data_IF_884264585468
#
_entry.id   IF_884264585468
#
_cell.length_a   1.000
_cell.length_b   1.000
_cell.length_c   1.000
_cell.angle_alpha   90.00
_cell.angle_beta   90.00
_cell.angle_gamma   90.00
#
_symmetry.space_group_name_H-M   'P 1'
#
loop_
_entity.id
_entity.type
_entity.pdbx_description
1 polymer ?
#
# COMPACT_ATOMS: atom_id res chain seq x y z
N UNK A 1 43.96 -93.11 10.51
CA UNK A 1 42.40 -92.51 10.70
C UNK A 1 42.44 -91.06 9.97
N UNK A 2 42.71 -90.96 8.89
CA UNK A 2 43.46 -89.64 7.89
C UNK A 2 41.79 -89.02 8.04
N UNK A 3 41.53 -87.74 8.51
CA UNK A 3 40.35 -87.29 7.92
C UNK A 3 40.77 -86.38 6.67
N UNK A 4 39.88 -86.15 5.69
CA UNK A 4 39.65 -85.38 4.52
C UNK A 4 39.51 -83.92 4.97
N UNK A 5 38.98 -82.83 4.43
CA UNK A 5 38.59 -81.63 4.27
C UNK A 5 38.85 -81.12 3.50
N UNK A 6 36.97 -81.26 2.83
CA UNK A 6 36.36 -80.50 1.96
C UNK A 6 36.81 -78.95 1.60
N UNK A 7 37.43 -77.97 0.79
CA UNK A 7 37.43 -76.56 0.81
C UNK A 7 35.68 -76.64 0.47
N UNK A 8 34.98 -75.01 0.94
CA UNK A 8 33.57 -75.00 0.21
C UNK A 8 34.34 -73.63 -0.06
N UNK A 9 33.48 -73.57 -1.38
CA UNK A 9 33.54 -72.79 -2.17
C UNK A 9 32.34 -71.40 -1.89
N UNK A 10 32.39 -70.17 -1.64
CA UNK A 10 31.55 -69.12 -1.17
C UNK A 10 31.64 -68.67 -3.03
N UNK A 11 30.25 -68.51 -3.39
CA UNK A 11 30.21 -68.24 -4.41
C UNK A 11 29.65 -66.75 -4.20
N UNK A 12 30.15 -65.34 -4.27
CA UNK A 12 29.62 -64.35 -3.95
C UNK A 12 28.86 -63.87 -5.07
N UNK A 13 27.30 -63.66 -5.18
CA UNK A 13 26.57 -62.62 -6.37
C UNK A 13 26.39 -61.56 -5.87
N UNK A 14 27.35 -60.89 -6.70
CA UNK A 14 27.69 -59.46 -6.97
C UNK A 14 25.85 -58.93 -7.96
N UNK A 15 25.06 -58.57 -7.36
CA UNK A 15 23.72 -58.04 -7.33
C UNK A 15 24.43 -56.57 -7.77
N UNK A 16 25.05 -56.44 -9.44
CA UNK A 16 24.88 -54.67 -9.63
C UNK A 16 23.44 -54.15 -9.81
N UNK A 17 23.26 -53.23 -8.70
CA UNK A 17 22.06 -52.60 -8.79
C UNK A 17 22.59 -51.29 -9.72
N UNK A 18 21.86 -51.23 -10.87
CA UNK A 18 22.20 -50.13 -11.15
C UNK A 18 21.02 -48.80 -11.10
N UNK A 19 22.07 -48.00 -9.76
CA UNK A 19 21.08 -46.95 -9.38
C UNK A 19 20.20 -46.19 -10.44
N UNK A 20 19.15 -45.83 -10.70
CA UNK A 20 18.55 -45.00 -11.30
C UNK A 20 19.40 -43.70 -11.45
N UNK A 21 19.56 -43.27 -12.74
CA UNK A 21 19.98 -42.24 -12.99
C UNK A 21 19.57 -40.90 -12.62
N UNK A 22 19.88 -39.84 -11.48
CA UNK A 22 18.93 -38.63 -11.19
C UNK A 22 18.33 -38.40 -12.03
N UNK A 23 17.52 -37.53 -11.95
CA UNK A 23 16.76 -37.02 -12.89
C UNK A 23 17.29 -35.81 -13.28
N UNK A 24 17.65 -34.75 -13.84
CA UNK A 24 18.48 -33.45 -14.37
C UNK A 24 16.95 -33.10 -13.76
N UNK A 25 18.21 -32.38 -12.86
CA UNK A 25 17.38 -30.76 -12.28
C UNK A 25 16.77 -29.86 -12.79
N UNK A 26 15.66 -28.81 -12.39
CA UNK A 26 15.21 -28.16 -13.47
C UNK A 26 16.28 -27.04 -13.97
N UNK A 27 16.12 -27.29 -15.51
CA UNK A 27 16.84 -26.23 -16.07
C UNK A 27 16.85 -24.88 -15.88
N UNK A 28 18.18 -24.65 -15.52
CA UNK A 28 18.51 -22.79 -14.98
C UNK A 28 17.73 -22.05 -16.14
N UNK A 29 16.57 -21.29 -15.73
CA UNK A 29 15.95 -20.33 -16.21
C UNK A 29 16.59 -18.63 -16.07
N UNK A 30 16.87 -18.23 -17.34
CA UNK A 30 17.44 -17.08 -17.14
C UNK A 30 16.55 -15.91 -16.30
N UNK A 31 16.92 -15.38 -15.73
CA UNK A 31 16.17 -13.90 -14.90
C UNK A 31 16.12 -13.19 -16.17
N UNK A 32 14.80 -11.79 -16.26
CA UNK A 32 14.78 -10.90 -16.59
C UNK A 32 15.76 -9.92 -16.14
N UNK A 33 16.94 -9.23 -17.11
CA UNK A 33 17.30 -8.03 -16.55
C UNK A 33 17.15 -6.86 -16.50
N UNK A 34 16.77 -5.91 -16.38
CA UNK A 34 16.64 -4.45 -16.62
C UNK A 34 17.39 -3.63 -16.64
N UNK A 35 17.74 -2.56 -18.11
CA UNK A 35 18.82 -1.04 -17.39
C UNK A 35 18.30 -0.51 -16.27
N UNK A 36 19.15 -0.37 -15.35
CA UNK A 36 18.89 0.73 -14.52
C UNK A 36 19.73 2.09 -14.90
N UNK A 37 19.68 2.32 -16.04
CA UNK A 37 20.57 3.86 -16.02
C UNK A 37 19.26 4.82 -16.31
N UNK A 38 19.73 6.00 -15.47
CA UNK A 38 18.69 7.03 -15.05
C UNK A 38 17.23 6.80 -14.41
N UNK A 39 17.35 5.39 -13.56
CA UNK A 39 16.54 5.24 -12.60
C UNK A 39 16.97 6.04 -11.17
N UNK A 40 15.81 6.67 -10.85
CA UNK A 40 16.20 7.64 -9.75
C UNK A 40 16.11 6.60 -8.28
N UNK A 41 14.73 5.84 -8.28
CA UNK A 41 14.76 4.64 -7.24
C UNK A 41 14.86 3.56 -7.88
N UNK A 42 16.02 2.93 -6.98
CA UNK A 42 16.30 1.27 -7.21
C UNK A 42 16.37 0.19 -6.65
N UNK A 43 15.69 0.43 -5.20
CA UNK A 43 14.87 0.40 -3.70
C UNK A 43 14.34 1.00 -3.41
N UNK A 44 13.32 0.49 -2.82
CA UNK A 44 12.17 0.77 -2.19
C UNK A 44 12.99 1.11 -0.71
N UNK A 45 14.19 -0.05 -0.05
CA UNK A 45 14.90 0.85 1.04
C UNK A 45 15.30 1.72 1.41
N UNK A 46 15.20 2.81 2.53
CA UNK A 46 15.58 4.16 2.87
C UNK A 46 13.82 4.87 2.38
N UNK A 47 13.00 4.70 1.76
CA UNK A 47 12.13 5.27 1.56
C UNK A 47 10.84 5.06 2.66
N UNK A 48 10.30 6.10 2.67
CA UNK A 48 8.69 6.31 3.33
C UNK A 48 7.62 6.96 2.25
N UNK A 49 6.67 5.81 1.87
CA UNK A 49 6.10 5.99 0.99
C UNK A 49 4.56 6.28 1.20
N UNK A 50 3.83 6.89 0.75
CA UNK A 50 2.51 6.98 1.06
C UNK A 50 1.31 5.97 -0.08
N UNK A 51 0.31 4.94 0.74
CA UNK A 51 -0.75 4.51 -0.19
C UNK A 51 -1.01 5.75 -0.92
N UNK A 52 -1.79 5.80 -2.21
CA UNK A 52 -2.35 7.09 -2.64
C UNK A 52 -4.01 6.35 -3.60
N UNK A 53 -4.63 6.74 -3.01
CA UNK A 53 -6.60 6.34 -3.63
C UNK A 53 -6.72 6.92 -4.52
N UNK A 54 -6.77 7.93 -4.63
CA UNK A 54 -6.98 8.92 -6.46
C UNK A 54 -8.02 8.33 -7.02
N UNK A 55 -9.49 8.24 -6.06
CA UNK A 55 -10.93 7.47 -6.74
C UNK A 55 -11.96 8.81 -6.19
N UNK A 56 -11.69 9.29 -5.62
CA UNK A 56 -12.68 10.37 -5.59
C UNK A 56 -12.79 11.48 -6.82
N UNK A 57 -14.29 10.88 -7.12
CA UNK A 57 -14.49 12.38 -8.29
C UNK A 57 -15.26 13.28 -8.12
N UNK A 58 -15.82 13.75 -8.82
CA UNK A 58 -16.76 15.44 -8.68
C UNK A 58 -18.08 15.17 -10.08
N UNK A 59 -19.19 15.63 -10.11
CA UNK A 59 -19.84 16.18 -11.12
C UNK A 59 -19.07 17.10 -11.72
N UNK A 60 -18.83 17.09 -13.18
CA UNK A 60 -18.49 18.46 -14.13
C UNK A 60 -17.46 17.86 -13.82
N UNK A 61 -16.06 16.73 -13.65
CA UNK A 61 -15.05 16.89 -13.34
C UNK A 61 -14.66 16.08 -14.96
N UNK A 62 -15.24 15.25 -15.33
CA UNK A 62 -15.01 14.85 -16.69
C UNK A 62 -14.91 13.23 -16.52
N UNK A 63 -15.28 12.83 -15.36
CA UNK A 63 -14.28 10.95 -14.96
C UNK A 63 -16.04 10.33 -15.38
N UNK A 64 -17.24 11.03 -15.53
CA UNK A 64 -18.45 10.86 -15.73
C UNK A 64 -19.07 9.60 -14.88
N UNK A 65 -18.25 10.09 -13.49
CA UNK A 65 -18.74 8.78 -12.18
C UNK A 65 -19.38 9.61 -11.17
N UNK A 66 -20.31 10.79 -11.11
CA UNK A 66 -20.67 12.09 -10.32
C UNK A 66 -19.84 11.47 -9.11
N UNK A 67 -19.99 11.91 -7.92
CA UNK A 67 -19.47 12.62 -6.04
C UNK A 67 -18.79 11.14 -5.61
N UNK A 68 -18.15 9.81 -6.61
CA UNK A 68 -17.72 8.97 -6.37
C UNK A 68 -16.94 9.03 -5.48
N UNK A 69 -16.83 8.12 -4.07
CA UNK A 69 -15.61 8.28 -2.55
C UNK A 69 -16.33 9.26 -2.07
N UNK A 70 -16.97 10.65 -2.33
CA UNK A 70 -17.66 11.44 -1.42
C UNK A 70 -19.25 11.20 -0.91
N UNK A 71 -19.96 10.55 -1.96
CA UNK A 71 -21.34 10.24 -1.78
C UNK A 71 -21.46 9.20 -1.19
N UNK A 72 -22.91 9.01 -0.13
CA UNK A 72 -23.63 8.11 0.51
C UNK A 72 -24.79 7.95 -0.48
N UNK A 73 -25.65 6.69 -0.64
CA UNK A 73 -26.66 6.61 -1.50
C UNK A 73 -27.06 6.68 -2.83
N UNK A 74 -25.92 7.44 -4.00
CA UNK A 74 -25.92 8.36 -4.82
C UNK A 74 -26.21 9.75 -4.89
N UNK A 75 -26.40 10.21 -3.10
CA UNK A 75 -26.13 11.74 -3.20
C UNK A 75 -24.96 12.16 -2.57
N UNK A 76 -24.72 13.66 -2.50
CA UNK A 76 -23.51 14.16 -1.81
C UNK A 76 -24.23 15.56 -1.44
N UNK A 77 -24.83 15.73 -0.07
CA UNK A 77 -25.47 16.49 0.36
C UNK A 77 -25.33 16.38 1.37
N UNK A 78 -25.46 17.64 2.58
CA UNK A 78 -26.13 17.24 4.33
C UNK A 78 -26.91 15.76 4.70
N UNK A 79 -26.35 15.16 5.30
CA UNK A 79 -26.36 13.77 5.45
C UNK A 79 -26.33 12.88 4.66
N UNK A 80 -25.49 13.07 3.46
CA UNK A 80 -25.01 12.15 2.61
C UNK A 80 -23.88 12.40 2.28
N UNK A 81 -22.89 11.92 3.22
CA UNK A 81 -21.55 11.85 2.69
C UNK A 81 -20.72 10.62 3.00
N UNK A 82 -19.91 10.09 2.17
CA UNK A 82 -19.02 9.16 3.24
C UNK A 82 -17.84 9.90 3.35
N UNK A 83 -17.01 10.89 3.57
CA UNK A 83 -16.25 10.96 4.00
C UNK A 83 -16.31 11.86 5.36
N UNK A 84 -14.88 11.38 6.52
CA UNK A 84 -14.94 12.26 7.59
C UNK A 84 -14.30 13.56 7.58
N UNK A 85 -13.34 13.62 7.00
CA UNK A 85 -12.80 14.61 6.67
C UNK A 85 -12.81 15.31 5.60
N UNK A 86 -12.90 16.86 5.96
CA UNK A 86 -12.54 17.55 4.51
C UNK A 86 -11.35 18.11 3.90
N UNK A 87 -11.14 17.83 2.92
CA UNK A 87 -10.26 18.27 1.98
C UNK A 87 -9.91 19.86 2.28
N UNK A 88 -8.85 20.59 2.68
CA UNK A 88 -8.48 21.71 2.32
C UNK A 88 -8.45 21.96 0.95
N UNK A 89 -9.41 22.86 0.11
CA UNK A 89 -8.86 23.18 -1.24
C UNK A 89 -8.61 24.50 -1.49
N UNK A 90 -7.66 25.00 -0.69
CA UNK A 90 -7.45 26.65 -0.86
C UNK A 90 -6.17 26.62 -1.97
N UNK A 91 -5.38 25.32 -2.26
CA UNK A 91 -4.08 25.73 -3.25
C UNK A 91 -4.85 25.01 -4.56
N UNK A 92 -6.21 24.72 -4.21
CA UNK A 92 -6.30 24.18 -5.97
C UNK A 92 -6.71 24.89 -6.76
N UNK A 93 -6.13 24.94 -7.94
CA UNK A 93 -6.43 25.55 -9.13
C UNK A 93 -8.29 25.74 -9.56
N UNK A 94 -8.67 24.23 -9.39
CA UNK A 94 -9.91 23.74 -10.14
C UNK A 94 -10.20 23.08 -9.16
N UNK A 95 -11.10 23.10 -8.08
CA UNK A 95 -12.62 22.57 -7.53
C UNK A 95 -14.05 22.64 -7.79
N UNK A 96 -14.81 21.93 -7.39
CA UNK A 96 -16.31 21.44 -7.43
C UNK A 96 -17.30 22.24 -6.63
N UNK A 97 -18.00 22.60 -6.69
CA UNK A 97 -19.32 23.18 -5.70
C UNK A 97 -19.87 21.94 -5.03
N UNK A 98 -20.38 21.68 -3.89
CA UNK A 98 -20.77 21.06 -2.98
C UNK A 98 -22.40 21.26 -2.88
N UNK A 99 -23.18 20.48 -2.76
CA UNK A 99 -24.48 21.12 -1.59
C UNK A 99 -24.44 21.24 -0.33
N UNK A 100 -22.70 21.28 0.00
CA UNK A 100 -22.75 21.77 1.84
C UNK A 100 -22.10 23.36 1.85
N UNK A 101 -22.49 23.54 2.69
CA UNK A 101 -22.10 25.36 3.37
C UNK A 101 -21.26 25.49 4.61
N UNK A 102 -20.02 26.18 4.43
CA UNK A 102 -19.56 26.29 5.77
C UNK A 102 -21.02 27.28 6.48
N UNK A 103 -20.46 27.94 7.81
CA UNK A 103 -21.36 28.62 8.76
C UNK A 103 -21.36 29.65 8.47
N UNK A 104 -20.48 30.18 7.77
CA UNK A 104 -20.63 31.72 7.22
C UNK A 104 -21.39 31.91 5.79
N UNK A 105 -22.21 30.93 5.58
CA UNK A 105 -22.99 30.37 4.31
C UNK A 105 -22.51 30.47 2.73
N UNK A 106 -20.98 30.24 2.87
CA UNK A 106 -20.02 30.32 1.33
C UNK A 106 -20.56 28.46 1.23
N UNK A 107 -20.07 27.86 -0.01
CA UNK A 107 -20.26 27.22 -0.50
C UNK A 107 -19.05 26.52 -0.61
N UNK A 108 -19.08 25.25 0.53
CA UNK A 108 -18.17 24.48 0.08
C UNK A 108 -17.55 23.46 -0.93
N UNK A 109 -16.48 23.44 -0.95
CA UNK A 109 -15.53 22.67 -2.61
C UNK A 109 -15.00 21.30 -2.31
N UNK A 110 -14.53 20.77 -3.34
CA UNK A 110 -13.85 19.32 -2.73
C UNK A 110 -12.83 19.45 -4.09
N UNK A 111 -12.12 18.63 -4.47
CA UNK A 111 -11.22 18.56 -5.67
C UNK A 111 -11.56 16.72 -6.51
N UNK A 112 -10.91 17.18 -7.68
CA UNK A 112 -11.32 16.01 -8.39
C UNK A 112 -9.31 15.40 -8.69
N UNK A 113 -8.99 13.81 -7.96
CA UNK A 113 -7.48 13.72 -9.31
C UNK A 113 -7.57 13.42 -10.65
N UNK A 114 -8.90 13.47 -11.12
CA UNK A 114 -8.95 13.38 -12.69
C UNK A 114 -8.49 14.26 -12.93
N UNK A 115 -8.36 15.72 -12.46
CA UNK A 115 -7.57 16.75 -12.83
C UNK A 115 -5.86 16.65 -12.41
N UNK A 116 -5.52 17.02 -13.90
CA UNK A 116 -3.92 17.02 -13.64
C UNK A 116 -3.35 17.87 -12.45
N UNK A 117 -4.16 18.98 -12.43
CA UNK A 117 -3.27 19.86 -11.56
C UNK A 117 -3.77 19.73 -10.25
N UNK A 118 -4.59 18.92 -9.84
CA UNK A 118 -4.80 18.17 -8.45
C UNK A 118 -4.16 17.33 -7.90
N UNK A 119 -3.64 15.87 -9.02
CA UNK A 119 -2.35 15.59 -8.95
C UNK A 119 -1.02 16.31 -8.93
N UNK A 120 -0.92 17.20 -10.06
CA UNK A 120 0.59 17.91 -9.69
C UNK A 120 0.60 18.74 -8.46
N UNK A 121 -0.52 19.45 -7.91
CA UNK A 121 -0.34 19.69 -6.39
C UNK A 121 -0.11 18.46 -5.26
N UNK A 122 -0.46 17.79 -5.67
CA UNK A 122 0.48 16.62 -4.36
C UNK A 122 1.36 15.91 -4.60
N UNK A 123 1.74 15.84 -5.77
CA UNK A 123 3.43 15.52 -5.66
C UNK A 123 3.90 16.65 -5.32
N UNK A 124 3.61 17.64 -5.76
CA UNK A 124 4.73 19.12 -5.13
C UNK A 124 4.98 19.05 -3.69
N UNK A 125 3.39 19.22 -2.94
CA UNK A 125 3.38 18.76 -1.36
C UNK A 125 4.39 17.62 -0.99
N UNK A 126 4.21 16.40 -1.72
CA UNK A 126 5.22 15.31 -1.32
C UNK A 126 6.49 15.49 -1.56
N UNK A 127 7.19 16.21 -2.62
CA UNK A 127 8.49 17.40 -2.82
C UNK A 127 8.81 18.18 -1.14
N UNK A 128 8.05 19.40 -0.99
CA UNK A 128 7.97 19.87 -0.26
C UNK A 128 8.17 19.77 1.58
N UNK A 129 7.53 18.66 1.98
CA UNK A 129 7.50 17.69 2.94
C UNK A 129 8.34 16.31 2.66
N UNK A 130 8.73 16.24 1.91
CA UNK A 130 10.48 15.04 2.00
C UNK A 130 9.60 13.81 1.83
N UNK A 131 8.21 13.45 1.38
CA UNK A 131 7.95 12.57 1.56
C UNK A 131 8.38 11.82 0.05
N UNK A 132 8.91 10.53 0.11
CA UNK A 132 9.30 10.12 -0.91
C UNK A 132 8.48 9.75 -2.48
N UNK A 133 7.58 9.03 -1.97
CA UNK A 133 6.46 9.05 -3.44
C UNK A 133 5.29 8.05 -2.65
N UNK A 134 4.90 7.41 -3.95
CA UNK A 134 3.18 6.89 -3.80
C UNK A 134 3.40 5.32 -4.15
N UNK A 135 2.40 4.47 -3.04
CA UNK A 135 1.61 3.30 -4.07
C UNK A 135 0.71 3.84 -4.48
N UNK A 136 -0.12 3.95 -6.04
CA UNK A 136 -1.09 4.12 -6.53
C UNK A 136 -1.99 2.99 -6.86
N UNK A 137 -2.95 3.12 -5.75
CA UNK A 137 -3.87 2.45 -5.99
C UNK A 137 -4.67 2.06 -6.57
N UNK A 138 -5.06 0.82 -7.07
CA UNK A 138 -6.00 0.58 -8.84
C UNK A 138 -6.47 -0.57 -7.87
N UNK A 139 -8.20 -0.69 -7.87
CA UNK A 139 -8.93 -1.31 -6.90
C UNK A 139 -9.48 -2.49 -7.82
N UNK A 140 -9.32 -3.68 -8.37
CA UNK A 140 -9.77 -4.65 -9.12
C UNK A 140 -11.00 -4.25 -9.61
N UNK A 141 -11.86 -4.20 -8.22
CA UNK A 141 -13.48 -4.11 -8.50
C UNK A 141 -13.87 -3.22 -9.70
N UNK A 142 -13.17 -1.80 -9.27
CA UNK A 142 -13.57 -0.87 -10.21
C UNK A 142 -12.92 -0.58 -11.59
N UNK A 143 -11.47 -1.00 -11.62
CA UNK A 143 -11.20 -1.36 -12.99
C UNK A 143 -11.89 -2.30 -13.95
N UNK A 144 -12.47 -3.48 -13.56
CA UNK A 144 -13.24 -3.96 -14.38
C UNK A 144 -14.44 -3.11 -15.37
N UNK A 145 -15.07 -2.06 -14.53
CA UNK A 145 -15.61 -1.38 -15.56
C UNK A 145 -15.33 -0.11 -16.79
N UNK A 146 -15.53 -0.09 -17.57
CA UNK A 146 -15.05 1.09 -18.43
C UNK A 146 -14.50 2.72 -17.66
N UNK A 147 -15.88 2.96 -17.21
CA UNK A 147 -15.29 4.11 -16.09
C UNK A 147 -14.51 4.54 -15.57
N UNK A 148 -14.65 3.08 -14.09
CA UNK A 148 -13.48 3.41 -13.75
C UNK A 148 -11.84 2.63 -14.16
N UNK A 149 -12.09 1.92 -15.31
CA UNK A 149 -10.42 1.99 -15.89
C UNK A 149 -9.56 3.20 -16.22
N UNK A 150 -10.85 4.07 -16.72
CA UNK A 150 -10.53 4.84 -17.84
C UNK A 150 -10.30 6.14 -16.77
N UNK A 151 -11.25 6.34 -15.30
CA UNK A 151 -10.64 7.12 -14.29
C UNK A 151 -9.19 6.93 -13.65
N UNK A 152 -9.18 5.36 -13.13
CA UNK A 152 -7.24 5.05 -13.31
C UNK A 152 -6.22 5.26 -13.38
N UNK A 153 -6.54 5.25 -15.08
CA UNK A 153 -5.73 5.10 -16.19
C UNK A 153 -5.50 6.95 -16.40
N UNK A 154 -6.49 7.64 -16.34
CA UNK A 154 -6.35 9.06 -16.46
C UNK A 154 -4.93 9.91 -15.28
N UNK A 155 -5.86 9.16 -13.53
CA UNK A 155 -4.94 9.69 -12.23
C UNK A 155 -3.67 8.99 -12.56
N UNK A 156 -3.57 7.67 -13.24
CA UNK A 156 -2.25 7.27 -13.44
C UNK A 156 -1.30 7.81 -14.49
N UNK A 157 -1.79 8.30 -15.16
CA UNK A 157 -1.28 9.71 -16.04
C UNK A 157 -0.30 10.59 -16.04
N UNK A 158 -1.65 11.08 -14.69
CA UNK A 158 -1.40 12.78 -14.05
C UNK A 158 -0.32 12.33 -13.13
N UNK A 159 -0.47 11.32 -12.70
CA UNK A 159 0.64 10.87 -11.35
C UNK A 159 2.22 10.51 -11.69
N UNK A 160 2.29 9.07 -13.03
CA UNK A 160 3.43 9.64 -13.58
C UNK A 160 4.05 10.90 -13.94
N UNK A 161 2.93 11.66 -14.95
CA UNK A 161 3.57 12.90 -14.87
C UNK A 161 4.57 13.74 -13.79
N UNK A 162 3.52 13.84 -13.07
CA UNK A 162 3.77 14.61 -11.73
C UNK A 162 5.13 13.94 -10.59
N UNK A 163 5.26 12.83 -10.99
CA UNK A 163 6.23 12.09 -10.25
C UNK A 163 7.40 12.19 -10.61
N UNK A 164 7.40 12.22 -12.40
CA UNK A 164 8.82 12.97 -12.98
C UNK A 164 8.77 14.69 -12.76
N UNK A 165 8.24 15.05 -12.67
CA UNK A 165 8.44 16.63 -12.15
C UNK A 165 8.98 16.70 -11.04
N UNK A 166 8.54 16.48 -9.74
CA UNK A 166 9.02 16.38 -8.90
C UNK A 166 10.01 15.74 -7.82
N UNK A 167 10.20 14.19 -9.02
CA UNK A 167 11.65 13.66 -8.85
C UNK A 167 10.87 13.02 -7.55
N UNK A 168 9.91 12.65 -7.47
CA UNK A 168 9.01 11.29 -6.77
C UNK A 168 8.51 10.07 -6.86
N UNK A 169 9.02 8.99 -6.04
CA UNK A 169 8.93 7.56 -6.05
C UNK A 169 7.24 6.96 -6.63
N UNK A 170 7.03 6.59 -7.70
CA UNK A 170 5.82 5.47 -7.66
C UNK A 170 5.80 4.62 -7.81
N UNK A 171 5.00 3.46 -7.57
CA UNK A 171 4.68 1.85 -7.87
C UNK A 171 3.27 1.78 -7.98
N UNK A 172 2.24 0.90 -8.88
CA UNK A 172 1.03 0.58 -8.77
C UNK A 172 0.98 -0.81 -7.55
N UNK A 173 -0.16 -0.03 -6.93
CA UNK A 173 -0.37 -1.62 -5.88
C UNK A 173 -2.11 -1.62 -6.28
N UNK A 174 -2.52 -2.73 -7.00
CA UNK A 174 -3.73 -3.50 -6.59
C UNK A 174 -4.25 -4.16 -5.55
N UNK A 175 -5.20 -3.68 -5.29
CA UNK A 175 -6.29 -3.49 -3.72
C UNK A 175 -7.57 -4.56 -4.53
N UNK A 176 -7.47 -5.80 -3.70
CA UNK A 176 -8.29 -7.47 -4.00
C UNK A 176 -9.20 -6.76 -3.26
N UNK A 177 -9.96 -6.09 -2.52
CA UNK A 177 -11.31 -5.60 -2.11
C UNK A 177 -12.25 -6.10 -3.25
N UNK A 178 -13.20 -6.96 -2.88
CA UNK A 178 -14.11 -7.35 -3.68
C UNK A 178 -14.19 -8.20 -4.97
N UNK A 179 -12.57 -8.68 -5.48
CA UNK A 179 -12.57 -9.56 -6.32
C UNK A 179 -12.85 -10.86 -5.68
N UNK A 180 -12.65 -11.79 -6.58
CA UNK A 180 -13.12 -13.37 -6.47
C UNK A 180 -11.64 -13.99 -7.71
N UNK A 181 -11.76 -14.99 -7.49
CA UNK A 181 -10.65 -15.92 -7.97
C UNK A 181 -10.57 -15.77 -9.50
N UNK A 182 -11.91 -15.61 -10.20
CA UNK A 182 -11.68 -15.30 -11.41
C UNK A 182 -11.35 -13.74 -12.26
N UNK A 183 -11.04 -13.62 -10.94
CA UNK A 183 -9.94 -11.22 -11.51
C UNK A 183 -8.76 -11.91 -11.33
N UNK A 184 -8.21 -12.74 -11.22
CA UNK A 184 -6.66 -13.05 -10.77
C UNK A 184 -6.36 -12.34 -12.42
N UNK A 185 -6.71 -13.32 -13.50
CA UNK A 185 -6.58 -13.52 -14.88
C UNK A 185 -6.60 -11.83 -15.67
N UNK A 186 -7.93 -11.13 -15.01
CA UNK A 186 -7.77 -10.14 -15.43
C UNK A 186 -6.83 -8.66 -14.82
N UNK A 187 -6.51 -8.78 -13.61
CA UNK A 187 -5.32 -8.57 -13.30
C UNK A 187 -3.73 -8.47 -13.03
N UNK A 188 -3.72 -9.59 -13.95
CA UNK A 188 -2.33 -10.34 -14.69
C UNK A 188 -2.52 -9.15 -16.02
N UNK A 189 -3.57 -9.08 -16.58
CA UNK A 189 -3.59 -8.90 -18.20
C UNK A 189 -3.56 -7.34 -18.32
N UNK A 190 -4.37 -6.66 -17.14
CA UNK A 190 -4.52 -5.01 -17.11
C UNK A 190 -3.03 -4.73 -16.70
N UNK A 191 -2.06 -5.21 -15.84
CA UNK A 191 -0.76 -5.15 -15.62
C UNK A 191 0.03 -5.08 -16.69
N UNK A 192 -0.13 -6.04 -17.48
CA UNK A 192 0.71 -6.24 -19.09
C UNK A 192 -0.06 -4.61 -20.06
N UNK A 193 -1.45 -4.34 -19.95
CA UNK A 193 -1.48 -3.44 -20.35
C UNK A 193 -0.90 -1.94 -20.00
N UNK A 194 -1.26 -1.95 -18.66
CA UNK A 194 -0.32 -0.99 -18.14
C UNK A 194 1.00 -0.64 -18.50
N UNK A 195 1.72 -1.60 -18.16
CA UNK A 195 3.09 -1.46 -18.89
C UNK A 195 3.40 -0.80 -20.27
N UNK A 196 2.76 -1.45 -21.49
CA UNK A 196 2.56 -1.11 -22.29
C UNK A 196 1.93 0.21 -22.51
N UNK A 197 0.59 0.42 -22.60
CA UNK A 197 0.20 1.77 -22.64
C UNK A 197 0.88 2.90 -22.29
N UNK A 198 1.70 2.66 -21.35
CA UNK A 198 2.29 3.87 -20.42
C UNK A 198 3.61 3.92 -20.03
N UNK A 199 4.37 2.85 -20.88
CA UNK A 199 6.02 2.58 -21.05
C UNK A 199 6.25 2.65 -19.57
N UNK A 200 5.60 1.77 -19.03
CA UNK A 200 5.77 1.69 -17.10
C UNK A 200 7.85 1.90 -17.08
N UNK A 201 8.22 0.99 -17.44
CA UNK A 201 9.90 0.59 -17.57
C UNK A 201 10.56 1.38 -18.88
N UNK A 202 10.41 2.15 -19.13
CA UNK A 202 11.28 3.17 -19.89
C UNK A 202 11.68 3.51 -18.78
N UNK A 203 13.06 3.64 -18.72
CA UNK A 203 13.81 4.89 -17.86
C UNK A 203 13.62 6.21 -18.02
N UNK A 204 13.27 6.67 -19.86
CA UNK A 204 13.66 7.88 -19.49
C UNK A 204 12.05 8.44 -19.63
N UNK A 205 11.23 7.87 -19.66
CA UNK A 205 9.87 8.50 -19.77
C UNK A 205 9.84 8.62 -18.47
N UNK A 206 9.93 7.29 -17.49
CA UNK A 206 9.52 7.19 -16.48
C UNK A 206 10.41 6.61 -15.26
N UNK A 207 11.80 7.20 -14.89
CA UNK A 207 12.90 7.48 -14.30
C UNK A 207 12.41 7.11 -13.11
N UNK A 208 11.27 7.29 -12.44
CA UNK A 208 10.75 7.21 -11.20
C UNK A 208 9.72 5.80 -10.55
N UNK A 209 9.49 5.50 -12.02
CA UNK A 209 8.94 4.39 -10.99
C UNK A 209 9.98 3.28 -10.28
N UNK A 210 9.52 3.20 -9.54
CA UNK A 210 10.30 2.27 -8.44
C UNK A 210 10.35 0.48 -9.16
N UNK A 211 12.02 0.71 -8.52
CA UNK A 211 12.45 -0.59 -8.56
C UNK A 211 13.14 -0.94 -7.24
N UNK A 212 12.90 -2.50 -7.52
CA UNK A 212 13.42 -3.32 -6.15
C UNK A 212 14.50 -4.25 -6.54
N UNK A 213 15.29 -4.99 -5.56
CA UNK A 213 15.96 -5.67 -6.33
C UNK A 213 16.40 -5.95 -7.77
N UNK A 214 16.98 -4.54 -8.63
CA UNK A 214 16.65 -4.22 -10.01
C UNK A 214 15.55 -5.30 -10.98
N UNK A 215 14.55 -4.87 -9.98
CA UNK A 215 13.23 -5.34 -11.05
C UNK A 215 12.38 -4.04 -10.68
N UNK A 216 11.27 -3.47 -11.50
CA UNK A 216 9.89 -2.58 -11.58
C UNK A 216 9.52 -3.54 -10.57
N UNK A 217 9.09 -2.59 -9.10
CA UNK A 217 7.96 -3.39 -8.27
C UNK A 217 6.66 -3.43 -8.23
N UNK A 218 5.48 -4.20 -8.09
CA UNK A 218 4.43 -3.92 -8.47
C UNK A 218 4.00 -4.56 -6.84
N UNK A 219 3.04 -4.21 -6.12
CA UNK A 219 1.81 -4.41 -4.97
C UNK A 219 0.94 -4.92 -5.31
N UNK A 220 0.82 -5.68 -4.83
CA UNK A 220 -0.49 -6.56 -4.34
C UNK A 220 -0.93 -6.56 -2.75
N UNK A 221 -2.23 -6.21 -2.97
CA UNK A 221 -2.50 -6.04 -1.00
C UNK A 221 -4.09 -6.55 -1.42
N UNK A 222 -3.98 -6.99 0.02
CA UNK A 222 -5.51 -8.24 0.23
C UNK A 222 -5.04 -9.54 0.23
N UNK A 223 -3.98 -9.80 0.61
CA UNK A 223 -3.20 -11.37 0.19
C UNK A 223 -3.82 -12.20 1.90
N UNK A 224 -4.46 -13.39 1.67
CA UNK A 224 -4.39 -13.71 3.33
C UNK A 224 -5.44 -13.38 4.28
N UNK A 225 -6.12 -12.59 4.00
CA UNK A 225 -7.28 -11.94 5.14
C UNK A 225 -8.38 -12.99 5.47
N UNK A 226 -8.60 -13.18 6.40
CA UNK A 226 -9.87 -13.83 7.32
C UNK A 226 -10.88 -12.99 7.48
N UNK A 227 -11.30 -12.26 6.26
CA UNK A 227 -12.80 -11.84 6.10
C UNK A 227 -13.52 -12.32 5.08
N UNK A 228 -13.85 -12.90 4.61
CA UNK A 228 -14.21 -13.76 3.76
C UNK A 228 -14.35 -13.82 2.00
N UNK A 229 -13.01 -13.49 1.87
CA UNK A 229 -12.63 -12.81 0.27
C UNK A 229 -13.03 -13.99 -0.84
N UNK A 230 -14.05 -13.50 -1.77
CA UNK A 230 -13.86 -15.23 -2.67
C UNK A 230 -12.61 -15.18 -3.24
N UNK A 231 -11.54 -15.25 -2.92
CA UNK A 231 -10.58 -15.55 -3.59
C UNK A 231 -9.32 -16.51 -2.71
N UNK A 232 -8.45 -17.33 -2.79
CA UNK A 232 -7.91 -18.28 -1.78
C UNK A 232 -6.48 -17.46 -2.02
N UNK A 233 -5.73 -18.11 -0.80
CA UNK A 233 -4.27 -18.50 -0.81
C UNK A 233 -3.39 -18.53 -2.16
N UNK A 234 -3.74 -19.90 -2.76
CA UNK A 234 -3.72 -20.72 -3.84
C UNK A 234 -4.01 -19.68 -5.00
N UNK A 235 -4.91 -18.87 -5.69
CA UNK A 235 -5.23 -18.17 -6.76
C UNK A 235 -4.33 -17.06 -6.45
N UNK A 236 -3.90 -16.15 -5.81
CA UNK A 236 -3.21 -15.84 -5.50
C UNK A 236 -1.16 -16.42 -5.83
N UNK A 237 -1.33 -17.23 -5.13
CA UNK A 237 0.05 -17.85 -5.85
C UNK A 237 0.05 -18.14 -7.32
N UNK A 238 -0.89 -18.47 -8.31
CA UNK A 238 -1.11 -18.91 -9.88
C UNK A 238 -0.91 -17.17 -9.92
N UNK A 239 -1.46 -16.10 -9.44
CA UNK A 239 -1.05 -15.00 -9.89
C UNK A 239 0.19 -14.67 -9.92
N UNK A 240 0.82 -15.07 -8.71
CA UNK A 240 2.35 -14.64 -8.57
C UNK A 240 3.59 -15.58 -9.72
N UNK A 241 3.09 -16.34 -9.92
CA UNK A 241 3.49 -17.09 -10.86
C UNK A 241 3.58 -16.03 -12.49
N UNK A 242 2.18 -15.54 -12.96
CA UNK A 242 2.04 -14.89 -14.24
C UNK A 242 2.83 -13.28 -13.80
N UNK A 243 2.83 -12.75 -12.83
CA UNK A 243 3.45 -11.20 -12.63
C UNK A 243 4.31 -11.45 -12.32
N UNK A 244 5.26 -12.29 -11.80
CA UNK A 244 6.65 -12.54 -10.84
C UNK A 244 7.29 -13.42 -12.22
N UNK A 245 6.73 -14.43 -12.04
CA UNK A 245 7.10 -15.98 -12.70
C UNK A 245 8.84 -16.37 -11.96
N UNK A 246 9.37 -17.69 -12.93
CA UNK A 246 10.24 -18.12 -13.09
C UNK A 246 11.73 -17.37 -13.04
N UNK A 247 11.07 -16.27 -14.05
CA UNK A 247 11.98 -14.99 -14.99
C UNK A 247 12.08 -13.98 -14.09
N UNK A 248 11.04 -13.68 -13.06
CA UNK A 248 11.52 -12.79 -12.27
C UNK A 248 11.19 -11.40 -12.98
N UNK A 249 9.95 -11.61 -13.57
CA UNK A 249 9.52 -10.38 -14.09
C UNK A 249 9.44 -9.12 -13.40
N UNK A 250 9.24 -8.94 -12.30
CA UNK A 250 9.12 -7.91 -11.44
C UNK A 250 9.50 -8.12 -9.81
N UNK A 251 9.52 -7.39 -9.17
CA UNK A 251 9.39 -7.47 -7.44
C UNK A 251 8.39 -7.16 -7.20
N UNK A 252 7.99 -7.99 -6.08
CA UNK A 252 6.53 -7.78 -5.54
C UNK A 252 6.10 -8.06 -4.04
N UNK A 253 5.76 -6.69 -3.91
CA UNK A 253 5.63 -6.42 -2.54
C UNK A 253 3.84 -7.01 -2.39
N UNK A 254 3.83 -7.57 -1.11
CA UNK A 254 2.02 -8.09 -0.37
C UNK A 254 1.88 -7.43 0.13
N UNK A 255 0.73 -6.76 0.53
CA UNK A 255 0.05 -6.80 1.65
C UNK A 255 -0.83 -7.86 2.36
N UNK A 256 -0.20 -7.77 3.57
CA UNK A 256 -0.82 -8.79 4.31
C UNK A 256 -1.53 -8.31 5.46
N UNK A 257 -2.13 -9.36 5.71
CA UNK A 257 -2.77 -9.02 7.38
C UNK A 257 -1.94 -8.81 8.68
N UNK A 258 -2.53 -8.08 9.56
CA UNK A 258 -1.53 -7.86 10.77
C UNK A 258 -0.96 -9.05 11.48
N UNK A 259 -1.61 -10.10 12.07
CA UNK A 259 -1.41 -11.08 12.48
C UNK A 259 -0.52 -12.18 11.22
N UNK A 260 -0.44 -12.29 10.11
CA UNK A 260 0.47 -13.14 8.80
C UNK A 260 1.18 -13.63 9.31
N UNK A 261 2.39 -13.37 10.73
CA UNK A 261 3.47 -14.11 10.85
C UNK A 261 2.72 -15.24 12.10
N UNK A 262 2.11 -15.15 12.81
CA UNK A 262 1.15 -16.22 13.59
C UNK A 262 0.18 -16.99 12.88
N UNK A 263 -0.40 -16.96 11.73
CA UNK A 263 -1.91 -17.40 11.05
C UNK A 263 -2.75 -16.81 12.05
N UNK A 264 -3.06 -15.82 12.53
CA UNK A 264 -4.20 -16.02 13.81
C UNK A 264 -5.13 -14.54 13.48
N UNK A 265 -6.17 -13.99 14.25
CA UNK A 265 -7.03 -12.94 14.14
C UNK A 265 -7.55 -12.77 12.62
N UNK A 266 -7.01 -11.58 12.11
CA UNK A 266 -7.73 -10.97 10.80
C UNK A 266 -6.69 -12.18 9.65
N UNK A 267 -6.21 -13.15 10.09
CA UNK A 267 -5.39 -13.69 9.22
C UNK A 267 -5.83 -15.54 8.50
N UNK A 268 -6.01 -15.60 7.10
CA UNK A 268 -5.99 -16.92 7.03
C UNK A 268 -5.35 -18.08 7.97
N UNK A 269 -5.91 -18.90 8.75
CA UNK A 269 -4.79 -19.84 9.15
C UNK A 269 -4.19 -21.13 8.73
N UNK A 270 -3.26 -20.54 6.97
CA UNK A 270 -3.47 -22.29 6.17
C UNK A 270 -1.50 -21.58 6.50
N UNK A 271 -0.65 -22.62 6.27
CA UNK A 271 0.65 -22.58 6.05
C UNK A 271 1.04 -21.95 4.33
N UNK A 272 0.15 -22.36 3.50
CA UNK A 272 -0.05 -21.76 2.14
C UNK A 272 0.84 -20.41 1.73
N UNK A 273 -0.06 -19.84 3.14
CA UNK A 273 0.21 -17.98 3.32
C UNK A 273 1.89 -17.99 3.38
N UNK A 274 2.71 -18.53 4.21
CA UNK A 274 3.55 -18.81 4.37
C UNK A 274 4.65 -19.61 3.19
N UNK A 275 4.03 -19.84 2.62
CA UNK A 275 4.81 -20.30 0.93
C UNK A 275 4.86 -19.47 -0.02
N UNK A 276 3.47 -18.31 0.08
CA UNK A 276 3.33 -17.86 -0.78
C UNK A 276 4.15 -16.16 -0.73
N UNK A 277 4.25 -16.23 0.86
CA UNK A 277 5.07 -15.08 1.29
C UNK A 277 6.76 -14.70 1.03
N UNK A 278 7.08 -16.49 1.11
CA UNK A 278 8.37 -16.32 0.73
C UNK A 278 8.75 -16.49 -0.88
N UNK A 279 7.84 -15.83 -1.11
CA UNK A 279 8.23 -15.62 -3.29
C UNK A 279 8.13 -14.58 -3.35
N UNK A 280 7.75 -13.40 -2.21
CA UNK A 280 7.23 -12.25 -2.12
C UNK A 280 9.25 -11.74 -2.07
N UNK A 281 8.90 -9.93 -2.50
CA UNK A 281 10.13 -9.87 -2.37
C UNK A 281 9.93 -8.29 -0.88
N UNK A 282 9.10 -7.78 -0.54
CA UNK A 282 8.80 -7.04 0.14
C UNK A 282 7.15 -7.61 0.87
N UNK A 283 6.41 -7.43 2.64
CA UNK A 283 5.46 -7.70 3.39
C UNK A 283 5.37 -6.37 3.71
N UNK A 284 4.07 -5.75 3.38
CA UNK A 284 3.79 -4.84 4.70
C UNK A 284 1.97 -5.51 5.17
N UNK A 285 2.12 -5.67 6.04
CA UNK A 285 0.89 -5.26 7.21
C UNK A 285 0.79 -4.62 7.58
N UNK A 286 -0.97 -4.95 7.07
CA UNK A 286 -2.51 -3.90 7.18
C UNK A 286 -2.13 -3.68 8.65
N UNK A 287 -2.06 -2.48 9.17
CA UNK A 287 -1.72 -2.04 10.79
C UNK A 287 -3.46 -1.40 10.99
N UNK A 288 -3.91 -0.62 10.24
CA UNK A 288 -4.56 0.20 10.42
C UNK A 288 -5.94 -0.32 10.92
N UNK A 289 -6.32 0.10 11.86
CA UNK A 289 -7.67 -0.63 12.95
C UNK A 289 -6.95 -1.41 14.19
N UNK A 290 -5.73 -1.75 13.77
CA UNK A 290 -5.47 -3.14 14.94
C UNK A 290 -4.82 -2.85 15.93
N UNK A 291 -4.69 -1.35 16.40
CA UNK A 291 -4.22 -0.68 17.76
C UNK A 291 -4.60 0.60 17.67
N UNK A 292 -4.53 1.71 18.64
CA UNK A 292 -4.25 2.97 19.18
C UNK A 292 -3.49 3.26 20.09
N UNK A 293 -3.27 4.58 19.96
CA UNK A 293 -1.93 4.61 20.86
C UNK A 293 -2.20 4.54 22.38
N UNK A 294 -2.76 3.94 23.07
CA UNK A 294 -2.96 3.03 24.10
C UNK A 294 -2.50 1.96 24.28
N UNK A 295 -2.98 1.18 23.23
CA UNK A 295 -2.59 -0.30 22.71
C UNK A 295 -1.32 -0.34 22.10
N UNK A 296 -0.96 0.53 21.51
CA UNK A 296 0.57 0.25 20.25
C UNK A 296 1.49 -0.48 21.10
N UNK A 297 2.51 0.12 22.38
CA UNK A 297 3.35 -0.74 22.82
C UNK A 297 3.05 -2.32 23.20
N UNK A 298 1.55 -2.59 23.61
CA UNK A 298 1.29 -4.16 23.92
C UNK A 298 0.88 -4.81 22.58
N UNK A 299 0.91 -4.37 21.77
CA UNK A 299 0.31 -4.99 20.16
C UNK A 299 1.23 -5.49 19.61
N UNK A 300 2.21 -3.55 18.71
CA UNK A 300 3.27 -3.78 17.98
C UNK A 300 4.72 -3.81 18.53
N UNK A 301 4.96 -3.80 19.72
CA UNK A 301 6.05 -4.29 20.32
C UNK A 301 6.26 -5.41 20.75
N UNK A 302 5.68 -6.33 20.66
CA UNK A 302 6.23 -7.72 20.36
C UNK A 302 5.96 -8.23 18.85
N UNK A 303 5.25 -7.11 18.22
CA UNK A 303 4.87 -7.84 16.88
C UNK A 303 5.74 -7.42 15.83
N UNK A 304 6.35 -6.16 16.01
CA UNK A 304 7.40 -5.92 14.54
C UNK A 304 9.03 -6.61 14.56
N UNK A 305 9.49 -6.37 16.07
CA UNK A 305 10.28 -7.07 16.19
C UNK A 305 10.68 -8.61 15.40
N UNK A 306 9.78 -9.20 15.66
CA UNK A 306 9.37 -10.51 15.77
C UNK A 306 9.36 -10.62 14.22
N UNK A 307 8.43 -9.93 13.20
CA UNK A 307 8.17 -9.54 12.04
C UNK A 307 9.43 -9.51 11.23
N UNK A 308 10.25 -8.56 11.70
CA UNK A 308 11.11 -7.93 11.28
C UNK A 308 12.70 -9.35 11.09
N UNK A 309 12.89 -9.89 12.50
CA UNK A 309 13.28 -11.15 12.38
C UNK A 309 12.99 -12.38 11.18
N UNK A 310 11.73 -12.19 10.98
CA UNK A 310 11.23 -13.61 10.64
C UNK A 310 11.78 -13.54 8.87
N UNK A 311 10.97 -11.95 8.62
CA UNK A 311 11.27 -11.65 7.19
C UNK A 311 12.92 -11.72 6.77
N UNK A 312 13.63 -11.16 7.83
CA UNK A 312 14.99 -11.32 7.54
C UNK A 312 15.80 -12.53 7.48
N UNK A 313 15.28 -14.09 8.35
CA UNK A 313 15.50 -15.29 8.25
C UNK A 313 15.34 -15.58 6.21
N UNK A 314 14.05 -15.19 6.41
CA UNK A 314 13.61 -15.77 4.77
C UNK A 314 14.10 -15.11 3.53
N UNK A 315 14.89 -14.41 3.84
CA UNK A 315 15.47 -13.05 3.06
C UNK A 315 14.54 -12.37 2.19
N UNK A 316 13.48 -11.87 2.82
CA UNK A 316 12.18 -10.89 2.59
C UNK A 316 13.00 -9.77 3.11
N UNK A 317 12.40 -8.37 2.37
CA UNK A 317 11.93 -6.81 2.91
C UNK A 317 10.98 -6.54 4.07
N UNK A 318 10.59 -6.04 5.04
CA UNK A 318 9.67 -5.85 5.54
C UNK A 318 8.91 -4.55 5.73
N UNK A 319 8.21 -3.83 5.54
CA UNK A 319 7.77 -2.30 5.13
C UNK A 319 6.58 -2.39 6.17
N UNK A 320 7.14 -2.25 7.61
CA UNK A 320 6.17 -1.82 8.38
C UNK A 320 4.83 -0.76 7.88
N UNK A 321 3.46 -1.05 8.09
CA UNK A 321 2.42 0.62 8.47
C UNK A 321 2.31 1.07 9.21
N UNK A 322 2.33 2.17 8.53
CA UNK A 322 2.01 4.27 10.04
C UNK A 322 0.65 4.50 9.30
N UNK A 323 -0.38 4.67 10.43
CA UNK A 323 -1.49 5.73 10.26
C UNK A 323 -1.72 7.11 11.20
N UNK A 324 -2.29 7.93 10.78
CA UNK A 324 -2.47 9.00 11.64
C UNK A 324 -3.45 8.89 12.54
N UNK A 325 -4.54 8.09 12.24
CA UNK A 325 -5.35 8.14 12.89
C UNK A 325 -6.50 7.19 12.19
N UNK A 326 -7.82 7.30 12.89
CA UNK A 326 -9.31 6.83 12.11
C UNK A 326 -10.31 6.97 12.12
N UNK A 327 -11.16 7.30 10.97
CA UNK A 327 -12.77 7.80 12.17
C UNK A 327 -13.69 7.62 10.35
N UNK A 328 -14.93 6.62 10.52
CA UNK A 328 -15.61 6.61 9.31
C UNK A 328 -16.89 6.64 9.97
N UNK A 329 -17.20 7.65 10.64
CA UNK A 329 -18.96 7.87 11.03
C UNK A 329 -19.83 7.82 9.59
N UNK A 330 -19.58 8.87 9.32
CA UNK A 330 -20.07 8.79 8.07
C UNK A 330 -20.37 7.62 6.87
N UNK A 331 -19.54 7.18 6.89
CA UNK A 331 -19.11 5.96 6.06
C UNK A 331 -20.02 4.69 6.42
N UNK A 332 -20.21 4.49 7.66
CA UNK A 332 -20.58 3.65 8.07
C UNK A 332 -22.01 3.91 8.28
N UNK A 333 -22.10 5.10 8.88
CA UNK A 333 -23.69 5.86 9.44
C UNK A 333 -23.63 5.77 10.69
N UNK A 334 -22.54 5.81 11.40
CA UNK A 334 -22.62 5.56 12.81
C UNK A 334 -21.59 6.74 13.75
N UNK A 335 -22.67 6.84 14.34
CA UNK A 335 -21.88 8.51 15.26
C UNK A 335 -20.77 8.12 16.49
N UNK A 336 -20.94 6.85 16.59
CA UNK A 336 -19.56 5.83 17.59
C UNK A 336 -18.28 6.25 16.83
N UNK A 337 -17.97 6.12 15.83
CA UNK A 337 -17.07 5.73 14.87
C UNK A 337 -16.58 6.72 14.57
N UNK A 338 -16.68 8.36 14.69
CA UNK A 338 -15.93 9.00 14.61
C UNK A 338 -14.81 9.06 15.59
N UNK A 339 -13.86 9.62 15.18
CA UNK A 339 -12.14 9.83 15.58
C UNK A 339 -12.29 8.18 15.82
N UNK A 340 -12.75 6.75 15.50
CA UNK A 340 -12.47 5.60 16.19
C UNK A 340 -10.99 6.05 17.06
N UNK A 341 -9.86 5.94 16.35
CA UNK A 341 -8.73 6.38 16.61
C UNK A 341 -8.29 7.41 16.75
N UNK A 342 -8.20 8.49 17.42
CA UNK A 342 -7.59 9.66 17.52
C UNK A 342 -6.44 9.80 16.60
N UNK A 343 -6.08 11.14 16.25
CA UNK A 343 -4.92 11.41 16.06
C UNK A 343 -3.87 12.23 16.95
N UNK A 344 -4.56 12.66 17.95
CA UNK A 344 -3.54 13.12 19.48
C UNK A 344 -2.64 14.15 18.57
N UNK A 345 -2.62 14.87 17.74
CA UNK A 345 -2.11 16.22 17.10
C UNK A 345 -0.76 15.02 16.63
N UNK A 346 -0.83 13.97 16.31
CA UNK A 346 0.41 13.72 15.65
C UNK A 346 1.33 13.04 16.49
N UNK A 347 1.03 12.68 17.74
CA UNK A 347 1.92 11.48 18.58
C UNK A 347 1.26 10.54 18.51
N UNK A 348 0.32 9.48 18.21
CA UNK A 348 0.08 8.56 17.92
C UNK A 348 0.69 7.97 16.03
N UNK A 349 0.85 9.24 15.11
CA UNK A 349 2.00 8.66 13.86
C UNK A 349 2.88 8.68 14.53
N UNK A 350 3.65 9.55 15.24
CA UNK A 350 5.66 9.49 15.41
C UNK A 350 5.37 8.30 16.24
N UNK A 351 4.32 8.27 17.29
CA UNK A 351 4.77 6.76 18.14
C UNK A 351 5.27 5.47 17.04
N UNK A 352 4.06 5.53 16.07
CA UNK A 352 4.59 4.37 15.12
C UNK A 352 5.75 4.29 14.50
N UNK A 353 5.92 5.64 13.87
CA UNK A 353 7.14 6.25 12.83
C UNK A 353 8.43 5.61 14.09
N UNK A 354 8.66 5.89 15.45
CA UNK A 354 9.68 5.82 16.46
C UNK A 354 10.03 4.49 16.49
N UNK A 355 8.67 3.62 16.58
CA UNK A 355 8.84 2.37 17.07
C UNK A 355 9.44 1.39 15.78
N UNK A 356 8.76 2.05 14.71
CA UNK A 356 9.23 1.50 13.26
C UNK A 356 10.47 1.03 13.19
N UNK A 357 11.00 2.25 13.41
CA UNK A 357 12.85 2.80 13.52
C UNK A 357 13.50 2.27 14.15
N UNK A 358 12.75 1.91 15.71
CA UNK A 358 13.42 1.53 16.89
C UNK A 358 13.52 -0.09 16.65
N UNK A 359 12.49 -0.66 16.08
CA UNK A 359 12.88 -1.97 15.73
C UNK A 359 13.53 -2.44 14.57
N UNK A 360 14.05 -1.32 13.29
CA UNK A 360 15.05 -1.42 12.34
C UNK A 360 14.68 -2.01 11.26
N UNK A 361 13.33 -1.38 11.18
CA UNK A 361 12.57 -0.83 9.60
C UNK A 361 13.51 -0.24 9.39
N UNK A 362 13.23 -0.24 7.57
CA UNK A 362 14.57 0.19 6.59
C UNK A 362 13.54 1.13 5.63
N UNK A 363 12.30 0.75 5.87
CA UNK A 363 11.22 1.85 4.65
C UNK A 363 10.19 1.73 5.61
N UNK A 364 9.07 2.61 5.07
CA UNK A 364 7.50 2.97 5.96
C UNK A 364 6.54 2.75 4.83
N UNK A 365 5.52 1.97 4.79
CA UNK A 365 4.45 2.34 4.19
C UNK A 365 3.29 3.57 5.06
N UNK A 366 2.71 4.41 5.05
CA UNK A 366 1.66 5.11 5.28
C UNK A 366 0.45 5.13 4.69
N UNK A 367 -0.25 5.27 4.97
CA UNK A 367 -1.38 4.65 5.49
C UNK A 367 -2.54 5.95 5.68
N UNK A 368 -3.18 6.58 5.03
CA UNK A 368 -2.92 6.90 2.90
C UNK A 368 -2.64 8.46 2.88
N UNK A 369 -1.91 8.92 2.00
CA UNK A 369 -1.87 9.98 1.26
C UNK A 369 -3.22 11.11 1.43
N UNK A 370 -4.64 10.40 1.27
CA UNK A 370 -5.30 11.07 0.52
C UNK A 370 -6.98 10.42 0.91
N UNK A 371 -6.80 9.39 1.78
CA UNK A 371 -8.27 8.92 1.85
C UNK A 371 -8.60 9.57 3.40
N UNK A 372 -9.66 10.40 2.76
CA UNK A 372 -10.73 11.53 3.77
C UNK A 372 -11.97 10.31 4.35
N UNK A 373 -12.45 9.39 3.68
CA UNK A 373 -13.61 8.39 3.74
C UNK A 373 -13.22 7.94 5.50
N UNK A 374 -11.98 6.68 5.38
CA UNK A 374 -11.46 6.60 6.25
C UNK A 374 -10.87 7.38 7.02
N UNK A 375 -10.47 8.53 6.93
CA UNK A 375 -10.23 9.82 7.90
C UNK A 375 -8.54 9.10 8.34
N UNK A 376 -7.95 8.69 7.28
CA UNK A 376 -6.38 8.27 7.36
C UNK A 376 -5.45 8.84 6.33
N UNK A 377 -5.79 9.84 5.90
CA UNK A 377 -5.41 11.07 5.38
C UNK A 377 -4.69 11.58 5.54
N UNK A 378 -3.00 11.85 5.31
CA UNK A 378 -2.32 13.01 5.63
C UNK A 378 -1.69 13.96 5.33
N UNK A 379 -2.52 14.50 3.99
CA UNK A 379 -2.50 15.84 3.18
C UNK A 379 -3.83 16.43 3.62
N UNK A 380 -3.47 17.84 3.11
CA UNK A 380 -4.04 19.32 4.04
C UNK A 380 -5.70 19.04 3.37
N UNK A 381 -6.13 19.00 5.14
CA UNK A 381 -7.83 18.95 5.44
C UNK A 381 -8.14 20.09 6.49
N UNK A 382 -9.51 20.04 6.07
CA UNK A 382 -9.66 21.52 7.09
C UNK A 382 -9.73 21.08 8.67
N UNK A 383 -9.40 22.08 9.21
CA UNK A 383 -9.33 22.09 10.95
C UNK A 383 -10.55 21.76 11.61
N UNK A 384 -10.81 21.49 12.70
CA UNK A 384 -11.51 21.61 13.48
C UNK A 384 -12.51 22.99 13.84
N UNK A 385 -13.67 22.96 13.35
CA UNK A 385 -14.73 24.41 13.59
C UNK A 385 -14.24 25.05 12.17
N UNK A 386 -13.62 24.73 11.20
CA UNK A 386 -13.65 25.39 9.61
C UNK A 386 -14.27 24.30 8.95
N UNK A 387 -14.90 23.23 9.55
CA UNK A 387 -15.41 21.95 8.55
C UNK A 387 -16.82 22.57 8.08
N UNK A 388 -17.68 22.34 6.58
CA UNK A 388 -18.88 22.61 6.57
C UNK A 388 -19.44 22.13 7.39
N UNK A 389 -21.02 22.53 7.35
CA UNK A 389 -22.15 21.94 8.44
C UNK A 389 -22.81 20.43 7.75
N UNK A 390 -23.13 19.63 8.05
CA UNK A 390 -23.57 18.63 7.86
C UNK A 390 -24.22 18.28 9.09
N UNK A 391 -26.21 18.64 8.89
CA UNK A 391 -27.02 18.16 9.75
C UNK A 391 -27.38 16.96 10.10
N UNK A 392 -26.94 16.02 9.53
CA UNK A 392 -27.23 14.65 10.13
C UNK A 392 -25.80 13.92 11.06
N UNK A 393 -24.48 14.62 10.30
CA UNK A 393 -23.50 13.97 10.74
C UNK A 393 -22.34 14.88 11.04
N UNK A 394 -21.51 15.08 11.07
CA UNK A 394 -19.88 15.97 11.55
C UNK A 394 -19.15 15.56 10.19
N UNK A 395 -18.17 16.33 10.10
CA UNK A 395 -16.82 16.13 9.38
C UNK A 395 -16.11 16.47 10.55
N UNK A 396 -14.69 15.82 10.94
CA UNK A 396 -14.26 15.59 11.67
C UNK A 396 -13.05 16.13 11.17
N UNK A 397 -12.08 17.66 11.78
CA UNK A 397 -11.33 18.39 11.31
C UNK A 397 -9.87 17.59 12.07
N UNK A 398 -8.43 18.49 11.11
CA UNK A 398 -7.57 18.29 11.73
C UNK A 398 -7.76 18.64 13.38
N UNK A 399 -7.01 18.95 14.48
CA UNK A 399 -7.20 19.97 15.62
C UNK A 399 -6.48 21.38 15.44
N UNK A 400 -7.80 22.05 16.11
CA UNK A 400 -7.61 23.75 15.34
C UNK A 400 -6.85 24.24 15.66
N UNK A 401 -5.17 24.20 16.65
CA UNK A 401 -4.45 24.39 16.95
C UNK A 401 -2.98 24.17 16.11
N UNK A 402 -3.46 23.18 14.91
CA UNK A 402 -2.69 22.64 14.17
C UNK A 402 -2.48 23.27 12.56
N UNK A 403 -1.33 23.74 11.70
CA UNK A 403 -1.74 24.00 10.09
C UNK A 403 -2.04 22.88 9.83
N UNK A 404 -2.21 23.56 8.32
CA UNK A 404 -3.59 22.13 7.56
C UNK A 404 -3.21 20.78 7.42
N UNK A 405 -1.45 21.30 7.24
CA UNK A 405 -0.35 20.67 6.57
C UNK A 405 0.27 20.02 7.61
N UNK A 406 -0.15 19.91 8.74
CA UNK A 406 0.77 19.18 10.44
C UNK A 406 1.00 17.75 9.68
N UNK A 407 0.17 16.99 9.30
CA UNK A 407 0.49 15.40 8.97
C UNK A 407 1.20 15.62 7.76
N UNK A 408 1.48 15.94 7.28
CA UNK A 408 2.48 16.14 5.68
C UNK A 408 3.81 16.27 6.39
N UNK A 409 3.76 17.29 6.86
CA UNK A 409 5.24 17.79 8.07
C UNK A 409 5.68 16.56 8.88
N UNK A 410 4.50 16.36 9.40
CA UNK A 410 5.50 15.30 9.94
C UNK A 410 5.71 14.11 9.41
N UNK A 411 5.15 13.56 8.48
CA UNK A 411 5.31 12.30 7.44
C UNK A 411 6.80 12.45 7.50
N UNK A 412 6.91 13.79 7.12
CA UNK A 412 8.39 14.04 5.84
C UNK A 412 9.24 14.55 7.45
N UNK A 413 9.30 14.91 8.75
CA UNK A 413 10.35 14.58 9.67
C UNK A 413 10.14 12.57 9.60
N UNK A 414 9.63 12.07 9.71
CA UNK A 414 10.10 10.70 9.68
C UNK A 414 10.70 10.45 8.16
N UNK A 415 10.46 10.63 7.11
CA UNK A 415 11.53 10.67 6.53
C UNK A 415 12.34 10.64 6.61
N UNK A 416 12.64 12.22 6.68
CA UNK A 416 14.05 12.57 6.85
C UNK A 416 14.83 11.48 7.58
N UNK A 417 14.07 11.02 8.99
CA UNK A 417 14.68 10.08 9.51
C UNK A 417 14.98 8.82 9.27
N UNK A 418 14.08 8.47 8.19
CA UNK A 418 14.70 7.58 7.76
C UNK A 418 15.57 7.33 6.77
N UNK A 419 16.10 8.37 6.26
CA UNK A 419 17.14 8.57 5.20
C UNK A 419 18.75 8.89 5.97
N UNK A 420 18.03 8.63 7.35
CA UNK A 420 19.95 8.81 8.20
C UNK A 420 20.03 9.97 9.14
N UNK A 421 18.80 11.15 8.98
CA UNK A 421 19.37 12.67 9.28
C UNK A 421 19.12 12.35 10.85
N UNK A 422 20.35 13.15 11.47
CA UNK A 422 20.32 12.89 12.91
C UNK A 422 19.08 14.20 14.02
N UNK A 423 19.36 13.78 14.94
CA UNK A 423 18.40 14.56 15.71
C UNK A 423 16.83 14.47 16.12
N UNK A 424 16.71 12.91 15.15
CA UNK A 424 15.36 12.35 15.73
C UNK A 424 15.77 11.27 16.66
N UNK A 425 14.10 11.02 17.65
CA UNK A 425 14.40 10.25 18.58
C UNK A 425 12.95 9.63 18.65
N UNK A 426 12.48 9.09 19.50
CA UNK A 426 11.12 8.64 20.24
C UNK A 426 10.16 9.82 20.64
N UNK A 427 10.71 10.85 21.14
CA UNK A 427 10.19 12.40 21.15
C UNK A 427 9.70 13.09 19.84
N UNK A 428 8.31 13.27 19.58
CA UNK A 428 7.68 13.70 18.76
C UNK A 428 8.55 15.27 18.16
N UNK A 429 8.89 15.63 17.24
CA UNK A 429 9.65 17.33 17.16
C UNK A 429 8.42 18.04 17.40
N UNK A 430 8.82 18.87 17.39
CA UNK A 430 7.93 20.17 17.51
C UNK A 430 8.26 21.65 15.93
N UNK A 431 7.21 21.87 15.44
CA UNK A 431 7.00 22.66 14.27
C UNK A 431 7.05 23.75 14.72
#
# INVERSE_FOLDING_TARGET
MRLFLLPLILLTFCCGGTEPAAEPGPTPVDEVKYDETGVLFKSYKGLVMAGYQGWFTAEGDGADRGWHHYQKSGRFEPGFASVDFWPDVTEYAKTYNTAFKYANGEVAKVYSPYDEESVDLHFKWMKEHDIDGVYMQRFVGEVKSEKGKNHFNKVLANALKASKKYGRALSIMYDLSGSSSADMDFLAKDWEELQQQFALFDNIKNPTYLRHNGRPLLAIWGVGFNDGRNYTVADIQKLMEKVKGPTKKASVLLGVPYYWRTLEKDTENTPLLHQLIKSADIIMPWAVGRYNAGSYTSVAGPTLPGDIAWCKTNNIDYAPLVFPGFSWGNLKNDKSLYNQIPRAKGDFLWQQIAGAKGSGAQSLYVAMFDEVDEGTAIFKTKKEGETPLNAEGKFVGIEADLPADHYLWLTGQGAKWFHGAAGYSAQKPVR
#
